data_IF_054867805830
#
_entry.id   IF_054867805830
#
_cell.length_a   1.000
_cell.length_b   1.000
_cell.length_c   1.000
_cell.angle_alpha   90.00
_cell.angle_beta   90.00
_cell.angle_gamma   90.00
#
_symmetry.space_group_name_H-M   'P 1'
#
loop_
_entity.id
_entity.type
_entity.pdbx_description
1 polymer ?
#
# COMPACT_ATOMS: atom_id res chain seq x y z
N UNK A 1 -17.56 -18.49 7.49
CA UNK A 1 -16.91 -17.22 7.93
C UNK A 1 -15.50 -16.36 7.03
N UNK A 2 -15.52 -15.13 7.27
CA UNK A 2 -14.81 -14.56 6.81
C UNK A 2 -13.40 -14.69 7.42
N UNK A 3 -12.03 -14.73 6.80
CA UNK A 3 -10.96 -15.21 7.66
C UNK A 3 -11.07 -14.28 8.82
N UNK A 4 -10.54 -14.92 10.01
CA UNK A 4 -10.71 -14.15 11.59
C UNK A 4 -9.89 -12.56 10.97
N UNK A 5 -10.49 -11.67 11.14
CA UNK A 5 -10.09 -10.47 11.14
C UNK A 5 -10.21 -9.22 9.89
N UNK A 6 -10.86 -9.89 8.69
CA UNK A 6 -11.48 -9.48 7.37
C UNK A 6 -12.13 -8.39 7.62
N UNK A 7 -11.99 -7.19 7.33
CA UNK A 7 -13.14 -5.64 7.37
C UNK A 7 -13.79 -5.72 6.36
N UNK A 8 -15.10 -6.13 6.03
CA UNK A 8 -15.48 -6.23 4.15
C UNK A 8 -15.64 -4.98 3.86
N UNK A 9 -15.68 -3.91 4.08
CA UNK A 9 -15.69 -2.37 4.20
C UNK A 9 -15.00 -1.35 4.74
N UNK A 10 -13.21 -0.55 3.82
CA UNK A 10 -13.07 0.10 4.94
C UNK A 10 -13.20 1.90 3.78
N UNK A 11 -13.09 2.60 4.70
CA UNK A 11 -13.29 4.16 4.02
C UNK A 11 -12.93 5.21 5.33
N UNK A 12 -11.81 5.61 5.24
CA UNK A 12 -11.20 6.88 5.65
C UNK A 12 -12.06 8.19 5.56
N UNK A 13 -12.85 8.62 6.92
CA UNK A 13 -12.75 10.08 6.68
C UNK A 13 -11.41 11.07 6.80
N UNK A 14 -11.70 11.95 5.91
CA UNK A 14 -10.10 12.40 5.92
C UNK A 14 -9.98 14.23 6.07
N UNK A 15 -11.20 14.61 6.75
CA UNK A 15 -11.78 16.15 7.32
C UNK A 15 -10.51 16.71 8.00
N UNK A 16 -10.37 15.31 9.47
CA UNK A 16 -9.07 16.28 10.07
C UNK A 16 -7.45 16.06 9.42
N UNK A 17 -7.26 15.21 8.61
CA UNK A 17 -6.16 15.53 7.94
C UNK A 17 -5.95 16.47 7.03
N UNK A 18 -7.48 16.91 6.14
CA UNK A 18 -7.24 17.84 5.45
C UNK A 18 -7.10 19.49 6.02
N UNK A 19 -7.89 19.59 7.12
CA UNK A 19 -7.84 20.84 7.84
C UNK A 19 -6.70 21.24 8.54
N UNK A 20 -5.71 20.07 9.29
CA UNK A 20 -4.78 20.13 10.13
C UNK A 20 -2.90 19.82 9.44
N UNK A 21 -3.60 19.26 8.25
CA UNK A 21 -2.02 19.11 7.26
C UNK A 21 -2.42 19.56 5.82
N UNK A 22 -3.28 20.17 5.16
CA UNK A 22 -3.92 20.37 4.25
C UNK A 22 -3.45 19.02 3.12
N UNK A 23 -3.82 17.93 3.60
CA UNK A 23 -3.71 16.76 2.90
C UNK A 23 -4.90 16.33 1.85
N UNK A 24 -4.41 16.36 0.98
CA UNK A 24 -5.46 15.97 -0.23
C UNK A 24 -4.79 15.15 -1.17
N UNK A 25 -5.27 13.96 -1.17
CA UNK A 25 -5.07 12.85 -2.42
C UNK A 25 -5.19 13.11 -3.10
N UNK A 26 -4.51 12.59 -4.24
CA UNK A 26 -4.21 13.63 -5.97
C UNK A 26 -3.97 12.17 -6.52
N UNK A 27 -3.98 11.49 -6.29
CA UNK A 27 -3.09 9.97 -6.69
C UNK A 27 -4.46 9.17 -7.16
N UNK A 28 -5.04 8.62 -8.70
CA UNK A 28 -5.94 7.98 -8.15
C UNK A 28 -5.50 6.57 -8.05
N UNK A 29 -6.17 5.51 -8.11
CA UNK A 29 -5.86 3.94 -7.87
C UNK A 29 -5.27 3.43 -9.34
N UNK A 30 -5.39 3.82 -10.45
CA UNK A 30 -4.71 3.33 -11.69
C UNK A 30 -3.57 3.82 -11.85
N UNK A 31 -3.29 4.76 -11.13
CA UNK A 31 -2.01 5.50 -11.41
C UNK A 31 -1.45 4.86 -10.36
N UNK A 32 -1.99 4.42 -9.22
CA UNK A 32 -1.03 4.25 -8.20
C UNK A 32 0.03 2.85 -8.54
N UNK A 33 -0.88 2.20 -8.83
CA UNK A 33 -1.43 0.53 -9.06
C UNK A 33 -0.07 0.64 -10.18
N UNK A 34 -0.01 1.40 -11.14
CA UNK A 34 0.27 1.31 -12.46
C UNK A 34 2.14 1.81 -11.80
N UNK A 35 2.14 2.82 -11.25
CA UNK A 35 3.65 3.36 -10.21
C UNK A 35 4.11 2.28 -9.81
N UNK A 36 3.05 1.54 -9.38
CA UNK A 36 3.83 0.15 -8.02
C UNK A 36 4.00 -0.59 -8.75
N UNK A 37 3.67 -1.16 -9.68
CA UNK A 37 3.96 -2.81 -10.53
C UNK A 37 5.12 -2.19 -11.04
N UNK A 38 5.38 -0.60 -12.24
CA UNK A 38 6.62 -0.82 -12.64
C UNK A 38 7.69 -0.44 -11.51
N UNK A 39 7.73 -0.10 -10.07
CA UNK A 39 8.65 -0.06 -9.17
C UNK A 39 8.52 -1.87 -8.90
N UNK A 40 7.85 -2.40 -8.36
CA UNK A 40 7.92 -3.75 -8.48
C UNK A 40 8.85 -4.96 -9.09
N UNK A 41 8.30 -4.63 -10.12
CA UNK A 41 8.99 -5.19 -11.49
C UNK A 41 10.74 -5.08 -11.47
N UNK A 42 10.93 -3.59 -11.33
CA UNK A 42 12.11 -3.26 -11.62
C UNK A 42 12.93 -3.54 -10.26
N UNK A 43 12.30 -3.61 -8.78
CA UNK A 43 13.20 -4.02 -7.23
C UNK A 43 13.58 -5.16 -7.80
N UNK A 44 12.75 -6.31 -8.14
CA UNK A 44 12.50 -7.67 -8.11
C UNK A 44 13.19 -7.99 -9.46
N UNK A 45 14.10 -7.50 -9.99
CA UNK A 45 14.23 -7.56 -10.93
C UNK A 45 15.67 -8.95 -11.49
N UNK A 46 16.49 -8.68 -10.34
CA UNK A 46 17.26 -9.78 -10.01
C UNK A 46 16.46 -10.85 -9.23
N UNK A 47 15.54 -10.74 -8.58
CA UNK A 47 15.56 -12.00 -7.74
C UNK A 47 14.62 -11.12 -6.30
N UNK A 48 14.26 -12.38 -5.25
CA UNK A 48 14.39 -11.86 -3.80
C UNK A 48 15.85 -11.22 -3.28
N UNK A 49 15.54 -10.17 -2.81
CA UNK A 49 16.87 -9.54 -2.11
C UNK A 49 16.83 -10.43 -0.83
N UNK A 50 18.11 -9.88 -0.34
CA UNK A 50 18.10 -10.79 1.51
C UNK A 50 17.98 -10.73 2.19
N UNK A 51 16.67 -8.97 2.59
CA UNK A 51 16.24 -8.90 2.93
C UNK A 51 14.56 -9.04 2.87
N UNK A 52 14.53 -9.85 2.20
CA UNK A 52 12.87 -9.77 1.73
C UNK A 52 12.91 -11.05 2.48
N UNK A 53 14.36 -12.48 2.14
CA UNK A 53 14.04 -13.85 2.11
C UNK A 53 14.49 -13.73 3.99
N UNK A 54 14.80 -13.23 4.78
CA UNK A 54 15.06 -13.03 5.93
C UNK A 54 13.92 -12.41 7.29
N UNK A 55 12.87 -12.45 6.91
CA UNK A 55 12.13 -11.62 7.21
C UNK A 55 11.44 -13.14 8.08
N UNK A 56 11.42 -12.85 9.73
CA UNK A 56 10.98 -13.69 10.55
C UNK A 56 9.79 -12.54 11.18
N UNK A 57 8.56 -13.29 10.68
CA UNK A 57 7.12 -12.45 11.71
C UNK A 57 6.90 -12.44 12.98
N UNK A 58 6.77 -11.82 13.44
CA UNK A 58 6.91 -11.29 15.16
C UNK A 58 5.55 -12.25 15.75
#
# INVERSE_FOLDING_TARGET
>A
MPKTGDVPFTHADISAAKKDLGYNPSISLDEGLDSFVRWYSKYYAGGAHAEDTNYVPM
#
